data_IF_272717934224
#
_entry.id   IF_272717934224
#
_cell.length_a   1.000
_cell.length_b   1.000
_cell.length_c   1.000
_cell.angle_alpha   90.00
_cell.angle_beta   90.00
_cell.angle_gamma   90.00
#
_symmetry.space_group_name_H-M   'P 1'
#
loop_
_entity.id
_entity.type
_entity.pdbx_description
1 polymer ?
#
# COMPACT_ATOMS: atom_id res chain seq x y z
N UNK A 1 44.68 70.01 48.80
CA UNK A 1 45.95 70.35 47.71
C UNK A 1 45.19 69.18 46.97
N UNK A 2 45.57 69.60 44.83
CA UNK A 2 45.06 68.67 44.13
C UNK A 2 44.28 67.91 44.13
N UNK A 3 43.20 68.07 43.35
CA UNK A 3 43.13 68.37 41.70
C UNK A 3 44.51 67.70 40.40
N UNK A 4 43.32 66.46 39.65
CA UNK A 4 43.63 66.10 38.89
C UNK A 4 42.13 65.25 38.22
N UNK A 5 41.59 65.80 37.28
CA UNK A 5 41.28 65.73 35.67
C UNK A 5 40.79 64.62 35.02
N UNK A 6 39.64 64.34 34.61
CA UNK A 6 38.98 64.10 33.72
C UNK A 6 39.15 62.85 32.50
N UNK A 7 38.36 62.47 31.93
CA UNK A 7 38.08 61.47 30.61
C UNK A 7 37.94 59.90 30.16
N UNK A 8 37.30 59.65 30.03
CA UNK A 8 36.25 59.57 28.93
C UNK A 8 35.90 58.69 29.05
N UNK A 9 34.76 57.74 28.83
CA UNK A 9 33.47 57.32 27.73
C UNK A 9 33.32 55.38 27.98
N UNK A 10 32.24 55.31 27.39
CA UNK A 10 31.54 53.71 27.53
C UNK A 10 31.42 52.92 28.43
N UNK A 11 30.32 52.92 29.32
CA UNK A 11 28.95 52.57 28.58
C UNK A 11 29.37 50.75 28.19
N UNK A 12 28.62 49.94 28.54
CA UNK A 12 27.62 49.21 28.42
C UNK A 12 26.78 48.23 29.56
N UNK A 13 26.00 48.85 30.53
CA UNK A 13 25.08 48.19 31.35
C UNK A 13 24.56 46.76 30.39
N UNK A 14 25.01 45.72 31.11
CA UNK A 14 24.92 44.21 30.57
C UNK A 14 22.99 44.01 31.52
N UNK A 15 21.88 44.89 30.83
CA UNK A 15 20.72 44.30 31.24
C UNK A 15 20.22 42.79 30.84
N UNK A 16 20.56 42.05 31.87
CA UNK A 16 19.76 40.47 31.35
C UNK A 16 18.67 40.85 30.60
N UNK A 17 17.73 40.99 29.55
CA UNK A 17 16.60 40.39 29.37
C UNK A 17 16.42 39.27 29.31
N UNK A 18 15.48 38.67 30.14
CA UNK A 18 15.02 37.56 30.28
C UNK A 18 14.33 37.38 29.10
N UNK A 19 15.01 36.87 27.96
CA UNK A 19 13.95 36.33 26.85
C UNK A 19 12.93 35.16 26.81
N UNK A 20 11.65 35.05 27.44
CA UNK A 20 10.85 34.81 27.31
C UNK A 20 10.75 34.34 26.06
N UNK A 21 10.98 33.33 25.03
CA UNK A 21 10.55 32.68 24.26
C UNK A 21 8.72 32.31 24.30
N UNK A 22 8.11 33.14 24.23
CA UNK A 22 6.75 33.36 24.13
C UNK A 22 6.49 32.35 23.39
N UNK A 23 6.32 30.77 22.84
CA UNK A 23 5.84 30.27 21.52
C UNK A 23 4.33 30.59 21.44
N UNK A 24 4.33 31.31 20.62
CA UNK A 24 2.89 31.58 20.17
C UNK A 24 2.64 30.53 18.77
N UNK A 25 2.11 29.49 19.18
CA UNK A 25 1.43 28.40 19.14
C UNK A 25 0.21 29.21 18.57
N UNK A 26 0.18 29.91 17.04
CA UNK A 26 -0.92 30.30 16.58
C UNK A 26 -1.06 28.69 16.14
N UNK A 27 -2.58 28.22 17.24
CA UNK A 27 -3.71 27.61 16.46
C UNK A 27 -4.29 28.53 15.21
N UNK A 28 -3.65 28.22 13.95
CA UNK A 28 -4.55 28.17 12.90
C UNK A 28 -5.31 27.37 13.21
N UNK A 29 -6.71 27.60 12.95
CA UNK A 29 -7.53 27.42 13.12
C UNK A 29 -7.39 25.36 12.38
N UNK A 30 -7.42 24.81 13.05
CA UNK A 30 -6.96 23.45 13.16
C UNK A 30 -8.67 23.24 12.51
N UNK A 31 -9.05 23.23 11.32
CA UNK A 31 -10.35 23.32 10.82
C UNK A 31 -10.71 21.40 10.83
N UNK A 32 -11.39 21.48 11.64
CA UNK A 32 -12.02 20.00 11.87
C UNK A 32 -12.73 19.37 10.70
N UNK A 33 -12.04 19.99 9.41
CA UNK A 33 -12.79 19.29 8.15
C UNK A 33 -12.48 18.41 7.96
N UNK A 34 -12.90 17.15 8.57
CA UNK A 34 -12.74 15.58 8.86
C UNK A 34 -14.00 15.23 8.45
N UNK A 35 -14.11 13.99 7.68
CA UNK A 35 -15.24 13.08 7.41
C UNK A 35 -15.90 13.04 8.49
N UNK A 36 -15.61 12.97 9.96
CA UNK A 36 -16.41 12.43 11.07
C UNK A 36 -17.28 13.21 11.46
N UNK A 37 -17.37 14.68 10.86
CA UNK A 37 -18.77 15.51 11.41
C UNK A 37 -19.07 16.12 10.29
N UNK A 38 -18.98 16.05 8.53
CA UNK A 38 -19.08 16.52 7.55
C UNK A 38 -19.77 15.44 6.51
N UNK A 39 -20.88 15.06 6.75
CA UNK A 39 -21.66 13.54 5.48
C UNK A 39 -21.27 14.33 4.34
N UNK A 40 -21.41 15.29 4.34
CA UNK A 40 -21.33 15.76 2.80
C UNK A 40 -19.93 15.56 2.57
N UNK A 41 -18.66 15.94 2.91
CA UNK A 41 -17.01 15.90 2.60
C UNK A 41 -17.04 14.04 2.45
N UNK A 42 -17.63 13.62 3.42
CA UNK A 42 -17.86 11.77 3.50
C UNK A 42 -18.37 11.43 1.99
N UNK A 43 -19.32 11.80 1.76
CA UNK A 43 -19.81 11.75 0.41
C UNK A 43 -19.29 12.03 -0.74
N UNK A 44 -18.61 13.34 -0.90
CA UNK A 44 -18.17 13.35 -2.00
C UNK A 44 -16.34 12.74 -2.01
N UNK A 45 -15.59 12.76 -1.20
CA UNK A 45 -14.87 11.20 -1.41
C UNK A 45 -14.81 9.99 -1.47
N UNK A 46 -16.33 9.49 -0.92
CA UNK A 46 -16.61 8.31 -1.17
C UNK A 46 -16.82 8.09 -2.63
N UNK A 47 -17.27 9.23 -3.39
CA UNK A 47 -17.51 9.16 -4.96
C UNK A 47 -16.25 9.38 -5.42
N UNK A 48 -15.43 10.23 -4.99
CA UNK A 48 -14.08 10.80 -5.32
C UNK A 48 -13.09 9.22 -5.92
N UNK A 49 -12.72 8.31 -4.75
CA UNK A 49 -12.40 7.44 -4.79
C UNK A 49 -12.81 6.35 -5.05
N UNK A 50 -14.29 5.98 -5.97
CA UNK A 50 -14.96 5.28 -7.04
C UNK A 50 -14.26 5.82 -8.15
N UNK A 51 -14.47 6.70 -8.42
CA UNK A 51 -13.45 7.89 -10.01
C UNK A 51 -12.25 7.23 -9.87
N UNK A 52 -11.66 7.43 -9.06
CA UNK A 52 -10.15 7.52 -9.17
C UNK A 52 -9.87 5.47 -9.12
N UNK A 53 -11.10 4.59 -8.44
CA UNK A 53 -10.63 3.15 -8.95
C UNK A 53 -10.66 3.17 -10.29
N UNK A 54 -11.77 3.64 -11.12
CA UNK A 54 -12.26 3.60 -12.22
C UNK A 54 -11.76 4.18 -13.36
N UNK A 55 -10.86 5.02 -13.11
CA UNK A 55 -9.93 5.80 -13.67
C UNK A 55 -8.66 4.86 -13.82
N UNK A 56 -8.05 4.38 -12.66
CA UNK A 56 -6.74 3.59 -13.01
C UNK A 56 -7.10 2.03 -13.52
N UNK A 57 -8.77 0.83 -13.18
CA UNK A 57 -8.73 0.40 -13.60
C UNK A 57 -8.80 0.51 -15.88
N UNK A 58 -9.56 1.38 -15.85
CA UNK A 58 -9.56 2.25 -17.04
C UNK A 58 -8.25 2.34 -17.76
N UNK A 59 -7.00 2.98 -17.04
CA UNK A 59 -5.65 3.03 -17.69
C UNK A 59 -5.04 1.96 -17.42
N UNK A 60 -5.48 0.38 -17.39
CA UNK A 60 -5.22 -0.99 -17.01
C UNK A 60 -5.29 -1.61 -17.99
N UNK A 61 -6.66 -1.13 -18.65
CA UNK A 61 -7.24 -2.07 -20.20
C UNK A 61 -5.46 -2.05 -21.08
N UNK A 62 -6.19 -3.30 -21.90
CA UNK A 62 -4.92 -3.52 -22.89
C UNK A 62 -3.55 -3.84 -22.04
N UNK A 63 -3.40 -3.61 -20.58
CA UNK A 63 -2.06 -3.49 -20.30
C UNK A 63 -0.87 -4.61 -20.97
N UNK A 64 -0.97 -5.87 -21.54
CA UNK A 64 0.01 -6.42 -22.29
C UNK A 64 0.40 -5.89 -23.37
N UNK A 65 -0.14 -4.77 -23.70
CA UNK A 65 0.14 -4.25 -25.53
C UNK A 65 0.49 -2.50 -24.68
N UNK A 66 1.04 -2.43 -23.65
CA UNK A 66 1.39 -1.13 -23.51
C UNK A 66 2.73 -0.92 -23.59
N UNK A 67 3.31 0.39 -24.43
CA UNK A 67 4.92 0.25 -24.48
C UNK A 67 5.18 0.82 -23.22
N UNK A 68 6.86 0.68 -22.94
CA UNK A 68 7.42 1.33 -22.10
C UNK A 68 7.04 2.61 -21.58
N UNK A 69 6.77 3.52 -22.23
CA UNK A 69 6.47 5.03 -22.02
C UNK A 69 5.03 5.10 -21.91
N UNK A 70 4.08 4.51 -22.04
CA UNK A 70 2.49 4.34 -21.26
C UNK A 70 2.69 3.36 -20.08
N UNK A 71 3.54 2.58 -19.62
CA UNK A 71 3.90 1.84 -18.45
C UNK A 71 4.05 3.21 -17.67
N UNK A 72 5.67 3.93 -17.85
CA UNK A 72 6.06 5.14 -17.34
C UNK A 72 5.29 5.86 -16.81
N UNK A 73 4.49 6.25 -17.55
CA UNK A 73 3.22 7.37 -17.46
C UNK A 73 2.04 6.19 -16.42
N UNK A 74 1.65 5.68 -16.47
CA UNK A 74 0.56 4.67 -15.67
C UNK A 74 1.36 4.77 -14.22
N UNK A 75 2.12 4.62 -14.10
CA UNK A 75 3.42 4.47 -12.52
C UNK A 75 3.08 5.92 -11.89
N UNK A 76 3.56 6.95 -12.63
CA UNK A 76 3.44 8.13 -12.38
C UNK A 76 2.30 8.19 -11.95
N UNK A 77 1.00 7.99 -13.01
CA UNK A 77 -0.76 8.67 -12.52
C UNK A 77 -0.91 7.35 -11.25
N UNK A 78 -0.05 6.19 -10.90
CA UNK A 78 -0.42 5.22 -9.80
C UNK A 78 0.05 5.98 -8.54
N UNK A 79 1.58 6.76 -8.59
CA UNK A 79 1.99 7.55 -7.30
C UNK A 79 0.60 8.74 -6.65
N UNK A 80 0.21 9.46 -8.03
CA UNK A 80 -0.72 10.61 -7.78
C UNK A 80 -2.16 9.92 -7.10
N UNK A 81 -2.63 8.92 -7.57
CA UNK A 81 -3.55 8.55 -7.04
C UNK A 81 -3.49 7.78 -5.66
N UNK A 82 -2.07 6.88 -5.18
CA UNK A 82 -2.19 6.83 -3.97
C UNK A 82 -1.91 7.87 -2.88
N UNK A 83 -1.05 9.19 -3.37
CA UNK A 83 -0.86 10.46 -2.61
C UNK A 83 -2.49 11.06 -2.32
N UNK A 84 -3.50 10.82 -3.33
CA UNK A 84 -4.28 11.50 -3.36
C UNK A 84 -5.45 10.87 -2.05
N UNK A 85 -5.47 9.44 -2.60
CA UNK A 85 -6.14 8.24 -1.34
C UNK A 85 -5.15 8.54 0.47
N UNK A 86 -4.05 8.50 0.57
CA UNK A 86 -3.83 9.09 1.45
C UNK A 86 -4.23 10.40 2.15
N UNK A 87 -4.50 11.46 0.88
CA UNK A 87 -4.83 12.66 2.24
C UNK A 87 -6.60 12.30 2.11
N UNK A 88 -7.26 11.52 1.42
CA UNK A 88 -8.87 11.00 1.71
C UNK A 88 -8.72 10.52 3.23
N UNK A 89 -7.53 9.65 3.33
CA UNK A 89 -7.31 8.67 4.60
C UNK A 89 -6.73 9.51 5.77
N UNK A 90 -6.56 10.56 6.05
CA UNK A 90 -6.04 11.42 6.49
C UNK A 90 -7.17 11.96 7.45
N UNK A 91 -7.91 12.88 6.46
CA UNK A 91 -9.38 13.91 6.32
C UNK A 91 -10.28 12.24 7.29
N UNK A 92 -9.98 11.43 7.53
CA UNK A 92 -10.73 9.99 8.14
C UNK A 92 -11.86 9.58 7.37
N UNK A 93 -12.12 10.00 6.11
CA UNK A 93 -13.07 9.59 4.96
C UNK A 93 -13.56 8.10 4.70
N UNK A 94 -12.59 7.07 4.57
CA UNK A 94 -12.68 5.62 4.45
C UNK A 94 -13.48 4.95 5.50
N UNK A 95 -14.98 4.86 5.80
CA UNK A 95 -15.67 4.43 6.42
C UNK A 95 -16.44 3.32 6.04
N UNK A 96 -16.94 2.84 4.77
CA UNK A 96 -17.17 2.16 4.12
C UNK A 96 -16.92 0.67 3.31
N UNK A 97 -17.03 -0.31 3.26
CA UNK A 97 -16.77 -1.41 2.63
C UNK A 97 -16.46 -0.91 1.62
N UNK A 98 -17.20 -0.18 1.01
CA UNK A 98 -16.53 0.38 -0.42
C UNK A 98 -15.56 1.72 -0.78
N UNK A 99 -15.38 2.28 0.64
CA UNK A 99 -14.21 3.11 0.44
C UNK A 99 -13.10 2.58 0.67
N UNK A 100 -12.97 1.49 1.82
CA UNK A 100 -11.98 0.59 1.50
C UNK A 100 -11.37 -0.30 1.14
N UNK A 101 -12.35 -1.22 0.21
CA UNK A 101 -11.59 -1.89 -1.02
C UNK A 101 -11.21 -0.95 -1.81
N UNK A 102 -11.96 0.51 -2.33
CA UNK A 102 -11.40 1.75 -3.69
C UNK A 102 -9.59 1.84 -3.08
N UNK A 103 -9.99 2.06 -1.72
CA UNK A 103 -8.40 2.92 -1.38
C UNK A 103 -6.98 1.54 -1.21
N UNK A 104 -8.05 0.14 -0.84
CA UNK A 104 -6.66 -0.86 -1.03
C UNK A 104 -6.42 -1.14 -2.46
N UNK A 105 -7.42 -1.17 -3.40
CA UNK A 105 -7.03 -1.56 -4.90
C UNK A 105 -5.97 -0.78 -5.61
N UNK A 106 -5.65 0.03 -5.10
CA UNK A 106 -4.51 1.38 -5.75
C UNK A 106 -3.66 1.06 -4.77
N UNK A 107 -3.52 0.95 -3.26
CA UNK A 107 -2.04 1.28 -2.96
C UNK A 107 -1.51 -0.83 -3.07
N UNK A 108 -2.70 -2.06 -3.63
CA UNK A 108 -2.24 -3.10 -4.27
C UNK A 108 -0.95 -2.74 -5.14
N UNK A 109 -1.18 -1.63 -6.12
CA UNK A 109 -0.13 -1.09 -7.15
C UNK A 109 0.99 -0.19 -6.41
N UNK A 110 1.28 -0.10 -5.03
CA UNK A 110 2.37 0.27 -5.06
C UNK A 110 4.00 -0.43 -5.19
N UNK A 111 4.52 0.49 -5.09
CA UNK A 111 6.34 -0.05 -4.86
C UNK A 111 7.03 -0.33 -3.52
N UNK A 112 6.56 -0.25 -2.42
CA UNK A 112 7.10 -0.23 -1.41
C UNK A 112 5.87 -1.15 -0.64
N UNK A 113 7.03 -2.24 0.45
CA UNK A 113 5.99 -2.72 1.33
C UNK A 113 5.13 -2.73 2.09
N UNK A 114 5.56 -1.08 2.80
CA UNK A 114 3.99 -0.45 3.50
C UNK A 114 2.84 -0.26 2.81
N UNK A 115 2.79 0.25 1.36
CA UNK A 115 1.81 0.41 0.38
C UNK A 115 1.02 -1.41 0.48
N UNK A 116 1.76 -2.28 0.10
CA UNK A 116 1.09 -3.48 0.20
C UNK A 116 0.39 -4.28 1.40
N UNK A 117 1.14 -3.74 2.37
CA UNK A 117 0.59 -3.98 3.60
C UNK A 117 -0.62 -3.07 4.22
N UNK A 118 -0.89 -1.93 3.81
CA UNK A 118 -2.01 -0.93 3.81
C UNK A 118 -2.88 -1.09 2.92
N UNK A 119 -2.52 -1.75 2.05
CA UNK A 119 -3.81 -2.82 1.37
C UNK A 119 -4.35 -3.80 2.04
N UNK A 120 -3.80 -4.71 2.73
CA UNK A 120 -4.20 -5.85 2.90
C UNK A 120 -5.20 -5.02 4.05
N UNK A 121 -4.81 -4.32 5.15
CA UNK A 121 -5.60 -3.93 6.09
C UNK A 121 -6.63 -3.37 5.82
N UNK A 122 -6.45 -2.51 4.90
CA UNK A 122 -8.30 -1.49 4.36
C UNK A 122 -8.92 -3.12 3.29
N UNK A 123 -8.38 -3.90 2.96
CA UNK A 123 -9.10 -5.13 2.20
C UNK A 123 -9.56 -5.43 3.51
N UNK A 124 -8.69 -5.91 4.35
CA UNK A 124 -8.90 -6.80 5.42
C UNK A 124 -10.70 -6.27 6.30
N UNK A 125 -10.59 -4.59 6.42
CA UNK A 125 -11.56 -4.19 6.94
C UNK A 125 -12.27 -3.67 5.84
N UNK A 126 -12.75 -4.22 4.63
CA UNK A 126 -13.64 -4.30 3.91
C UNK A 126 -14.65 -5.46 4.11
N UNK A 127 -13.82 -6.53 4.36
CA UNK A 127 -14.28 -8.04 4.46
C UNK A 127 -15.29 -7.70 5.99
N UNK A 128 -14.61 -7.26 6.78
CA UNK A 128 -14.85 -6.97 8.23
C UNK A 128 -16.37 -6.29 7.96
N UNK A 129 -16.24 -5.47 7.14
CA UNK A 129 -17.18 -4.72 6.98
C UNK A 129 -18.39 -5.41 6.00
N UNK A 130 -18.19 -6.52 5.31
CA UNK A 130 -19.46 -7.48 5.40
C UNK A 130 -19.22 -7.49 3.55
N UNK A 131 -18.09 -7.23 2.85
CA UNK A 131 -17.91 -7.43 2.21
C UNK A 131 -16.67 -8.47 1.15
N UNK A 132 -17.62 -9.69 1.57
CA UNK A 132 -16.46 -10.73 1.33
C UNK A 132 -15.99 -11.02 0.02
N UNK A 133 -15.88 -10.18 -1.07
CA UNK A 133 -15.70 -10.42 -2.23
C UNK A 133 -14.21 -10.00 -2.62
N UNK A 134 -14.02 -8.94 -1.23
CA UNK A 134 -12.57 -8.77 -1.65
C UNK A 134 -11.84 -9.41 -0.72
N UNK A 135 -11.94 -10.61 -0.10
CA UNK A 135 -10.83 -11.51 0.76
C UNK A 135 -9.42 -11.71 -0.65
N UNK A 136 -9.94 -12.11 -1.79
CA UNK A 136 -9.03 -12.13 -3.42
C UNK A 136 -7.62 -11.19 -3.32
N UNK A 137 -8.53 -9.68 -3.37
CA UNK A 137 -7.86 -8.59 -3.20
C UNK A 137 -6.73 -8.48 -1.70
N UNK A 138 -7.37 -8.83 -0.76
CA UNK A 138 -6.66 -9.09 0.41
C UNK A 138 -5.76 -10.05 0.40
N UNK A 139 -5.60 -11.22 -0.20
CA UNK A 139 -4.81 -12.20 -0.55
C UNK A 139 -3.78 -11.91 -1.79
N UNK A 140 -3.87 -10.89 -2.41
CA UNK A 140 -2.70 -10.39 -3.24
C UNK A 140 -2.19 -9.78 -3.02
N UNK A 141 -2.70 -8.60 -2.16
CA UNK A 141 -1.99 -7.39 -0.83
C UNK A 141 -1.16 -8.41 -0.26
N UNK A 142 -1.38 -9.10 0.50
CA UNK A 142 -0.36 -9.56 1.52
C UNK A 142 0.62 -10.49 0.64
N UNK A 143 0.18 -11.03 -0.12
CA UNK A 143 1.38 -11.74 -1.11
C UNK A 143 2.27 -10.76 -1.82
N UNK A 144 2.11 -9.61 -1.72
CA UNK A 144 3.35 -8.61 -2.55
C UNK A 144 3.92 -8.09 -1.29
N UNK A 145 3.74 -8.17 -0.19
CA UNK A 145 4.39 -7.72 1.13
C UNK A 145 5.56 -8.84 1.19
N UNK A 146 4.49 -9.76 1.44
CA UNK A 146 5.61 -11.27 1.71
C UNK A 146 6.92 -11.15 0.70
N UNK A 147 6.79 -11.53 -0.71
CA UNK A 147 8.03 -11.25 -1.50
C UNK A 147 8.27 -10.53 -1.51
N UNK A 148 8.23 -8.80 -1.37
CA UNK A 148 9.28 -7.93 -1.10
C UNK A 148 10.06 -8.21 -0.03
N UNK A 149 9.83 -9.01 0.97
CA UNK A 149 10.14 -9.33 2.25
C UNK A 149 11.07 -10.33 1.78
N UNK A 150 11.06 -10.76 0.67
CA UNK A 150 12.01 -12.12 0.80
C UNK A 150 11.58 -13.56 1.26
N UNK A 151 10.25 -13.20 0.92
CA UNK A 151 9.62 -14.49 2.05
C UNK A 151 8.34 -15.17 1.45
N UNK A 152 7.96 -16.37 1.65
CA UNK A 152 7.18 -17.25 0.88
C UNK A 152 5.69 -16.64 0.85
N UNK A 153 4.98 -17.04 -0.31
CA UNK A 153 3.43 -16.27 -0.25
C UNK A 153 2.70 -17.93 0.60
N UNK A 154 1.46 -17.29 1.31
CA UNK A 154 0.51 -18.13 2.02
C UNK A 154 -0.07 -19.10 1.13
N UNK A 155 -1.23 -18.39 0.29
CA UNK A 155 -1.97 -18.33 -0.76
C UNK A 155 -1.81 -18.98 -1.89
N UNK A 156 -0.82 -18.78 -2.80
CA UNK A 156 -0.15 -18.74 -4.05
C UNK A 156 -1.03 -18.39 -5.16
N UNK A 157 -1.46 -17.01 -5.11
CA UNK A 157 -1.92 -16.24 -5.20
C UNK A 157 -1.32 -15.53 -6.59
N UNK A 158 -0.18 -15.70 -6.32
CA UNK A 158 0.49 -14.29 -7.51
C UNK A 158 1.87 -15.37 -7.95
N UNK A 159 1.33 -15.58 -9.71
CA UNK A 159 2.49 -16.23 -10.40
C UNK A 159 3.90 -14.34 -10.92
N UNK A 160 4.49 -15.18 -11.52
CA UNK A 160 5.76 -13.97 -11.62
C UNK A 160 5.94 -14.80 -13.59
N UNK A 161 6.06 -13.86 -14.07
CA UNK A 161 6.07 -14.22 -15.74
C UNK A 161 7.44 -13.28 -16.33
N UNK A 162 8.47 -14.02 -16.84
CA UNK A 162 9.86 -13.51 -17.26
C UNK A 162 9.26 -12.81 -18.27
N UNK A 163 9.39 -11.56 -19.21
CA UNK A 163 9.32 -11.03 -20.23
C UNK A 163 10.29 -11.41 -21.52
N UNK A 164 10.62 -12.95 -21.62
CA UNK A 164 11.52 -13.34 -22.75
C UNK A 164 10.82 -13.72 -24.19
N UNK A 165 11.07 -13.91 -24.55
CA UNK A 165 10.29 -14.78 -26.44
C UNK A 165 9.71 -15.47 -26.55
N UNK A 166 9.39 -16.10 -24.80
CA UNK A 166 8.29 -17.22 -24.50
C UNK A 166 7.96 -16.63 -23.04
N UNK A 167 6.99 -16.03 -23.11
CA UNK A 167 6.32 -15.53 -21.55
C UNK A 167 5.96 -17.05 -20.23
N UNK A 168 6.60 -17.65 -19.97
CA UNK A 168 6.42 -18.71 -19.15
C UNK A 168 6.25 -17.97 -18.05
N UNK A 169 5.28 -18.74 -17.06
CA UNK A 169 4.64 -18.18 -15.53
C UNK A 169 4.96 -19.14 -14.43
N UNK A 170 5.28 -18.96 -13.71
CA UNK A 170 5.79 -19.84 -12.59
C UNK A 170 4.85 -18.76 -11.34
N UNK A 171 4.70 -19.89 -10.17
CA UNK A 171 4.44 -19.64 -9.60
C UNK A 171 4.95 -19.17 -8.03
N UNK A 172 5.20 -17.59 -7.32
CA UNK A 172 6.02 -17.53 -6.05
C UNK A 172 6.12 -18.58 -5.53
N UNK A 173 7.15 -18.74 -4.83
CA UNK A 173 7.43 -20.10 -4.03
C UNK A 173 6.61 -19.90 -2.56
N UNK A 174 5.72 -21.08 -2.43
CA UNK A 174 5.21 -21.23 -1.39
C UNK A 174 4.98 -21.69 0.12
N UNK A 175 4.52 -21.16 1.07
CA UNK A 175 4.95 -21.46 2.63
C UNK A 175 3.77 -22.80 2.60
N UNK A 176 4.71 -24.43 2.41
CA UNK A 176 3.99 -25.27 2.59
C UNK A 176 3.38 -26.05 3.81
N UNK A 177 3.79 -24.77 4.65
CA UNK A 177 3.09 -25.37 6.12
C UNK A 177 1.76 -24.53 6.41
N UNK A 178 1.20 -23.45 5.02
CA UNK A 178 0.25 -23.23 5.23
C UNK A 178 -0.84 -23.92 5.19
N UNK A 179 -2.23 -23.63 5.67
CA UNK A 179 -2.92 -25.61 5.52
C UNK A 179 -4.29 -25.18 4.50
N UNK A 180 -4.43 -26.19 3.66
CA UNK A 180 -5.10 -26.21 1.94
C UNK A 180 -6.22 -25.34 2.42
N UNK A 181 -7.12 -25.52 3.89
CA UNK A 181 -8.51 -24.98 3.67
C UNK A 181 -8.25 -24.12 4.32
N UNK A 182 -7.36 -23.24 4.90
CA UNK A 182 -7.17 -21.76 4.94
C UNK A 182 -6.97 -21.04 3.34
N UNK A 183 -6.31 -22.08 2.75
CA UNK A 183 -6.53 -21.05 1.41
C UNK A 183 -7.40 -21.28 0.45
N UNK A 184 -8.58 -22.48 0.85
CA UNK A 184 -9.43 -22.29 -0.09
C UNK A 184 -10.75 -21.59 0.76
N UNK A 185 -10.53 -21.02 1.68
CA UNK A 185 -11.44 -20.17 2.81
C UNK A 185 -11.25 -18.67 2.08
N UNK A 186 -10.00 -18.26 2.07
CA UNK A 186 -10.15 -16.84 1.17
C UNK A 186 -9.84 -16.84 -0.42
N UNK A 187 -9.30 -17.97 -0.90
CA UNK A 187 -9.71 -17.84 -2.17
C UNK A 187 -9.88 -19.10 -3.23
N UNK A 188 -10.92 -19.93 -2.17
CA UNK A 188 -11.79 -21.00 -3.32
C UNK A 188 -10.69 -21.97 -3.76
N UNK A 189 -9.78 -21.83 -3.77
CA UNK A 189 -8.32 -22.78 -4.11
C UNK A 189 -7.15 -23.44 -3.51
N UNK A 190 -7.44 -25.03 -3.10
CA UNK A 190 -6.01 -25.00 -2.48
C UNK A 190 -4.49 -25.25 -3.20
N UNK A 191 -3.49 -25.67 -2.62
CA UNK A 191 -2.09 -25.41 -3.59
C UNK A 191 -2.23 -26.08 -4.81
N UNK A 192 -2.57 -26.84 -4.63
CA UNK A 192 -2.88 -28.22 -6.00
C UNK A 192 -3.51 -27.37 -6.77
N UNK A 193 -4.78 -26.96 -6.82
CA UNK A 193 -5.44 -26.06 -7.83
C UNK A 193 -4.54 -24.98 -8.25
N UNK A 194 -3.90 -23.94 -7.45
CA UNK A 194 -2.78 -23.39 -8.08
C UNK A 194 -2.11 -23.27 -8.88
N UNK A 195 -1.15 -24.86 -8.63
CA UNK A 195 -0.18 -25.81 -9.21
C UNK A 195 -1.02 -25.49 -11.03
N UNK A 196 -2.15 -26.31 -10.80
CA UNK A 196 -2.76 -26.84 -12.08
C UNK A 196 -3.07 -25.59 -12.86
N UNK A 197 -3.55 -24.11 -12.08
CA UNK A 197 -3.94 -23.06 -12.83
C UNK A 197 -2.53 -22.53 -13.63
N UNK A 198 -1.39 -22.20 -12.96
CA UNK A 198 -0.20 -22.04 -13.90
C UNK A 198 0.54 -23.04 -15.11
N UNK A 199 0.01 -24.44 -14.31
CA UNK A 199 0.36 -25.55 -15.89
C UNK A 199 -0.66 -25.01 -17.01
N UNK A 200 -1.73 -25.10 -16.78
CA UNK A 200 -2.55 -23.57 -17.52
C UNK A 200 -2.74 -23.07 -18.31
N UNK A 201 -2.15 -21.63 -17.48
CA UNK A 201 -1.14 -20.63 -18.11
C UNK A 201 -0.48 -20.82 -18.91
N UNK A 202 0.87 -21.67 -18.76
CA UNK A 202 1.55 -22.42 -19.53
C UNK A 202 1.50 -23.28 -21.01
N UNK A 203 -0.32 -23.65 -21.21
CA UNK A 203 -0.29 -24.64 -22.07
C UNK A 203 -0.23 -23.94 -23.84
N UNK A 204 0.85 -25.16 -24.28
CA UNK A 204 1.21 -24.47 -25.61
C UNK A 204 2.51 -23.41 -25.54
N UNK A 205 2.96 -23.70 -24.37
CA UNK A 205 4.43 -22.92 -24.58
C UNK A 205 5.59 -24.35 -23.84
N UNK A 206 6.95 -23.83 -24.19
CA UNK A 206 7.75 -25.10 -23.79
C UNK A 206 8.68 -24.39 -22.72
N UNK A 207 7.55 -24.17 -21.68
CA UNK A 207 7.79 -24.20 -20.05
C UNK A 207 8.70 -25.33 -19.42
N UNK A 208 9.92 -25.24 -19.06
CA UNK A 208 10.28 -26.45 -18.45
C UNK A 208 9.75 -26.45 -17.14
N UNK A 209 9.68 -27.76 -16.45
CA UNK A 209 9.12 -28.05 -15.18
C UNK A 209 10.37 -27.34 -13.87
N UNK A 210 9.61 -26.22 -13.74
CA UNK A 210 9.02 -26.05 -12.59
C UNK A 210 7.84 -25.03 -11.97
N UNK A 211 6.79 -25.44 -10.95
CA UNK A 211 5.61 -24.76 -10.76
C UNK A 211 5.65 -23.86 -10.36
N UNK A 212 6.87 -23.64 -9.58
CA UNK A 212 7.74 -22.61 -8.47
C UNK A 212 8.47 -22.19 -9.14
N UNK A 213 8.46 -20.82 -9.17
CA UNK A 213 9.80 -19.73 -9.62
C UNK A 213 11.03 -20.15 -8.50
N UNK A 214 12.24 -19.81 -9.52
CA UNK A 214 13.34 -19.98 -8.97
C UNK A 214 14.05 -18.86 -7.88
N UNK A 215 12.88 -18.46 -7.26
CA UNK A 215 12.96 -17.01 -6.19
C UNK A 215 13.68 -17.96 -4.80
N UNK A 216 14.84 -17.45 -4.36
CA UNK A 216 14.97 -17.92 -2.92
C UNK A 216 14.80 -17.34 -2.08
N UNK A 217 13.05 -17.55 -1.72
CA UNK A 217 12.45 -17.17 -0.40
C UNK A 217 12.61 -17.77 0.96
N UNK A 218 12.58 -16.81 2.13
CA UNK A 218 12.44 -17.51 3.50
C UNK A 218 10.95 -18.43 3.47
N UNK A 219 10.85 -19.10 4.34
CA UNK A 219 9.63 -19.32 4.91
C UNK A 219 9.18 -18.25 5.98
N UNK A 220 7.50 -18.49 5.36
CA UNK A 220 6.37 -17.64 6.41
C UNK A 220 5.85 -18.31 7.66
N UNK A 221 6.81 -19.34 8.44
CA UNK A 221 5.80 -19.45 9.27
C UNK A 221 4.92 -19.09 10.49
N UNK A 222 3.70 -19.73 10.95
CA UNK A 222 2.47 -19.30 11.52
C UNK A 222 2.96 -17.93 12.68
N UNK A 223 2.64 -16.97 12.76
CA UNK A 223 2.62 -15.38 12.96
C UNK A 223 3.33 -14.57 12.13
N UNK A 224 3.75 -14.86 11.16
CA UNK A 224 4.49 -14.02 9.91
C UNK A 224 3.01 -13.10 9.44
N UNK A 225 1.97 -13.01 9.29
CA UNK A 225 1.54 -12.49 9.63
C UNK A 225 -0.39 -12.61 10.00
N UNK A 226 0.09 -11.80 11.04
CA UNK A 226 -1.53 -11.67 12.39
C UNK A 226 -2.69 -11.93 11.54
N UNK A 227 -3.53 -12.77 12.01
CA UNK A 227 -4.35 -12.73 11.57
C UNK A 227 -5.03 -14.07 10.02
N UNK A 228 -4.12 -14.78 9.48
CA UNK A 228 -4.14 -15.32 8.37
C UNK A 228 -3.89 -16.78 8.38
N UNK A 229 -3.20 -17.31 9.83
CA UNK A 229 -3.04 -18.54 10.63
C UNK A 229 -4.39 -18.49 11.56
#
# INVERSE_FOLDING_TARGET
MHSCIRSLFFVVLACTSHTLFALEIRANNISLDTCLYKPEIQKEHSTELQAIVRAEQEERENFEEKTEVEFEVLLQHDLERRQRIGAIFAEGCLQSASDFAAAALVYQHGDIPDHYYQAFLWTKRAVELGDITQKHLMTLAIYHYLVYLGKKQLFGSQAFGEFKEMLCYCLEPVEKSFPDNLREEYTDLNLQARYDWITSSNEGRSCGEPKECDHNLKNSPIGTVPGCW
#
